data_IF_649762954932
#
_entry.id   IF_649762954932
#
_cell.length_a   1.000
_cell.length_b   1.000
_cell.length_c   1.000
_cell.angle_alpha   90.00
_cell.angle_beta   90.00
_cell.angle_gamma   90.00
#
_symmetry.space_group_name_H-M   'P 1'
#
loop_
_entity.id
_entity.type
_entity.pdbx_description
1 polymer ?
#
# COMPACT_ATOMS: atom_id res chain seq x y z
N UNK A 1 10.44 10.13 12.58
CA UNK A 1 12.00 9.03 12.34
C UNK A 1 11.10 7.87 11.20
N UNK A 2 11.53 7.45 10.59
CA UNK A 2 10.85 6.51 8.76
C UNK A 2 10.47 5.23 10.08
N UNK A 3 9.11 5.04 9.67
CA UNK A 3 7.88 4.04 9.32
C UNK A 3 8.00 2.82 8.39
N UNK A 4 8.55 1.82 8.90
CA UNK A 4 8.69 0.27 7.91
C UNK A 4 8.04 -0.37 8.04
N UNK A 5 6.96 -1.00 7.26
CA UNK A 5 5.34 -1.67 7.77
C UNK A 5 5.28 -2.85 6.61
N UNK A 6 4.21 -4.07 6.68
CA UNK A 6 4.31 -4.73 5.82
C UNK A 6 3.09 -5.62 6.38
N UNK A 7 2.06 -4.88 5.96
CA UNK A 7 0.13 -5.55 7.01
C UNK A 7 0.18 -6.76 5.60
N UNK A 8 -0.45 -7.77 5.65
CA UNK A 8 -1.47 -8.29 4.89
C UNK A 8 -2.95 -8.60 4.89
N UNK A 9 -3.36 -8.13 4.01
CA UNK A 9 -5.04 -8.01 3.21
C UNK A 9 -5.46 -9.02 2.71
N UNK A 10 -6.85 -9.66 3.36
CA UNK A 10 -7.09 -10.54 2.15
C UNK A 10 -8.11 -9.91 1.88
N UNK A 11 -8.02 -10.78 0.48
CA UNK A 11 -9.24 -10.62 -1.07
C UNK A 11 -10.52 -11.11 -0.53
N UNK A 12 -11.74 -10.60 -0.56
CA UNK A 12 -12.66 -11.18 -0.73
C UNK A 12 -12.80 -12.40 -2.22
N UNK A 13 -13.46 -13.75 -1.82
CA UNK A 13 -13.68 -14.73 -2.46
C UNK A 13 -14.39 -14.22 -3.52
N UNK A 14 -13.72 -14.65 -4.80
CA UNK A 14 -14.64 -14.38 -6.32
C UNK A 14 -13.97 -12.68 -6.82
N UNK A 15 -13.16 -11.78 -6.25
CA UNK A 15 -12.96 -10.78 -6.14
C UNK A 15 -11.34 -10.48 -6.86
N UNK A 16 -10.76 -11.50 -6.85
CA UNK A 16 -9.19 -11.76 -6.98
C UNK A 16 -9.17 -10.96 -8.57
N UNK A 17 -9.97 -11.23 -9.14
CA UNK A 17 -9.88 -10.62 -10.79
C UNK A 17 -10.08 -8.75 -10.74
N UNK A 18 -11.06 -8.00 -9.91
CA UNK A 18 -11.11 -7.15 -9.20
C UNK A 18 -9.76 -6.48 -8.94
N UNK A 19 -9.61 -7.54 -7.96
CA UNK A 19 -8.38 -6.93 -7.19
C UNK A 19 -6.85 -6.96 -8.21
N UNK A 20 -7.01 -7.52 -9.09
CA UNK A 20 -5.92 -7.61 -10.06
C UNK A 20 -6.46 -6.17 -11.05
N UNK A 21 -7.26 -5.64 -11.29
CA UNK A 21 -7.55 -4.35 -12.15
C UNK A 21 -7.65 -3.61 -11.38
N UNK A 22 -7.52 -3.56 -10.01
CA UNK A 22 -7.25 -2.40 -8.84
C UNK A 22 -5.25 -2.31 -9.31
N UNK A 23 -4.30 -3.16 -9.19
CA UNK A 23 -3.13 -3.39 -8.96
C UNK A 23 -2.74 -2.77 -10.85
N UNK A 24 -3.72 -2.92 -12.17
CA UNK A 24 -3.41 -2.86 -13.10
C UNK A 24 -3.69 -1.06 -13.18
N UNK A 25 -5.06 -0.41 -12.82
CA UNK A 25 -5.20 1.01 -12.47
C UNK A 25 -4.00 1.69 -12.35
N UNK A 26 -3.52 1.48 -10.93
CA UNK A 26 -2.79 2.13 -10.35
C UNK A 26 -1.21 2.24 -10.63
N UNK A 27 -0.95 1.20 -11.34
CA UNK A 27 0.18 0.90 -12.36
C UNK A 27 0.30 1.34 -13.51
N UNK A 28 -0.53 1.74 -14.53
CA UNK A 28 -0.92 2.08 -15.50
C UNK A 28 -1.30 3.92 -15.42
N UNK A 29 -1.54 4.47 -14.50
CA UNK A 29 -1.53 5.65 -14.08
C UNK A 29 -0.10 6.06 -12.79
N UNK A 30 0.48 5.44 -12.79
CA UNK A 30 1.79 5.49 -11.98
C UNK A 30 2.59 6.71 -11.78
N UNK A 31 2.63 8.44 -12.45
CA UNK A 31 2.94 9.13 -12.47
C UNK A 31 2.07 9.63 -10.94
N UNK A 32 0.63 10.00 -11.62
CA UNK A 32 -0.33 10.34 -10.83
C UNK A 32 -0.76 9.75 -9.43
N UNK A 33 -0.36 8.56 -9.47
CA UNK A 33 -0.59 7.67 -8.03
C UNK A 33 1.00 8.23 -7.32
N UNK A 34 2.03 8.05 -7.48
CA UNK A 34 3.34 8.37 -7.09
C UNK A 34 2.65 10.04 -6.55
N UNK A 35 2.35 10.87 -7.20
CA UNK A 35 1.97 12.29 -6.68
C UNK A 35 1.16 12.59 -5.75
N UNK A 36 0.25 11.86 -5.02
CA UNK A 36 -0.44 11.51 -4.39
C UNK A 36 0.31 11.14 -2.37
N UNK A 37 1.73 9.91 -3.36
CA UNK A 37 2.45 9.77 -2.05
C UNK A 37 2.53 11.06 -1.24
N UNK A 38 3.20 12.09 -1.64
CA UNK A 38 3.89 13.56 -1.43
C UNK A 38 2.96 13.97 -0.09
N UNK A 39 2.03 14.04 -0.31
CA UNK A 39 0.78 14.80 0.86
C UNK A 39 0.87 13.25 2.41
N UNK A 40 1.18 12.31 1.72
CA UNK A 40 1.03 10.77 2.77
C UNK A 40 2.11 10.74 3.55
N UNK A 41 3.20 11.76 2.85
CA UNK A 41 4.88 11.26 3.62
C UNK A 41 4.94 10.11 3.14
N UNK A 42 4.28 9.50 2.06
CA UNK A 42 4.74 7.87 1.71
C UNK A 42 6.32 8.02 0.94
N UNK A 43 6.94 6.86 1.35
CA UNK A 43 8.07 7.09 0.60
C UNK A 43 8.64 6.21 -0.60
N UNK A 44 8.01 5.11 -0.07
CA UNK A 44 7.57 3.29 -0.79
C UNK A 44 6.38 3.23 -0.85
N UNK A 45 5.87 2.21 -1.56
CA UNK A 45 4.50 1.68 -1.46
C UNK A 45 4.96 0.09 -2.77
N UNK A 46 4.68 -0.65 -1.42
CA UNK A 46 4.54 -1.87 -2.73
C UNK A 46 3.38 -3.06 -2.22
N UNK A 47 2.97 -3.46 -3.47
CA UNK A 47 2.13 -4.44 -3.00
C UNK A 47 2.27 -5.73 -3.94
N UNK A 48 2.10 -6.88 -2.92
CA UNK A 48 2.50 -8.31 -2.99
C UNK A 48 1.72 -8.92 -3.16
N UNK A 49 1.39 -9.78 -4.24
CA UNK A 49 0.02 -11.08 -3.76
C UNK A 49 0.69 -12.68 -3.76
N UNK A 50 0.11 -12.94 -2.97
CA UNK A 50 -0.23 -14.24 -2.89
C UNK A 50 -1.08 -14.96 -2.70
N UNK A 51 -1.36 -16.25 -3.68
CA UNK A 51 -2.38 -17.15 -4.13
C UNK A 51 -1.92 -18.14 -2.94
N UNK A 52 -2.98 -18.51 -1.75
CA UNK A 52 -2.87 -19.36 -0.54
C UNK A 52 -3.18 -20.41 -0.42
N UNK A 53 -2.37 -21.15 -0.02
CA UNK A 53 -3.20 -22.85 0.49
C UNK A 53 -4.32 -22.99 0.84
N UNK A 54 -4.88 -21.84 1.41
CA UNK A 54 -5.96 -21.79 2.14
C UNK A 54 -7.41 -21.68 1.25
N UNK A 55 -6.72 -21.47 -0.32
CA UNK A 55 -7.22 -20.66 -1.10
C UNK A 55 -7.82 -19.56 -1.61
N UNK A 56 -7.09 -18.93 -0.07
CA UNK A 56 -7.61 -17.32 -0.23
C UNK A 56 -6.16 -17.14 -1.29
N UNK A 57 -6.29 -15.16 -1.83
CA UNK A 57 -5.74 -14.40 -1.98
C UNK A 57 -5.36 -13.29 -1.31
N UNK A 58 -4.17 -13.36 -0.90
CA UNK A 58 -3.48 -12.27 -0.03
C UNK A 58 -3.04 -11.03 -1.05
N UNK A 59 -3.17 -9.53 -0.19
CA UNK A 59 -2.46 -8.93 -0.34
C UNK A 59 -1.28 -8.13 0.62
N UNK A 60 0.03 -7.99 0.00
CA UNK A 60 0.99 -7.60 1.33
C UNK A 60 1.28 -6.16 1.03
N UNK A 61 0.88 -5.18 1.60
CA UNK A 61 0.99 -3.66 1.54
C UNK A 61 2.74 -3.46 2.14
N UNK A 62 3.55 -3.72 1.52
CA UNK A 62 5.02 -2.79 2.33
C UNK A 62 4.83 -1.08 1.93
N UNK A 63 5.08 -0.79 2.94
CA UNK A 63 5.27 0.63 3.46
C UNK A 63 6.73 0.91 4.30
N UNK A 64 7.10 2.23 3.00
CA UNK A 64 7.99 3.04 3.99
C UNK A 64 7.76 4.91 3.81
N UNK A 65 7.74 5.42 5.31
CA UNK A 65 6.77 6.45 5.26
C UNK A 65 7.27 7.15 6.52
N UNK A 66 7.02 9.13 6.44
CA UNK A 66 7.67 10.08 7.44
C UNK A 66 6.26 9.68 8.69
N UNK A 67 6.60 10.28 9.40
CA UNK A 67 5.60 10.49 10.72
C UNK A 67 4.76 11.96 10.36
N UNK A 68 3.28 11.83 10.45
CA UNK A 68 2.64 13.04 10.34
C UNK A 68 1.61 12.87 8.71
N UNK A 69 1.93 12.29 8.30
CA UNK A 69 1.50 11.81 6.88
C UNK A 69 -0.19 12.36 6.81
N UNK A 70 -0.72 12.84 5.91
CA UNK A 70 -2.58 12.94 5.68
C UNK A 70 -2.76 11.11 5.33
N UNK A 71 -3.93 11.01 5.57
CA UNK A 71 -4.31 9.64 5.72
C UNK A 71 -4.82 9.87 4.11
N UNK A 72 -5.12 8.71 3.55
CA UNK A 72 -5.41 8.55 2.06
C UNK A 72 -7.31 8.80 1.87
N UNK A 73 -7.75 8.69 2.94
CA UNK A 73 -9.48 8.85 3.11
C UNK A 73 -9.33 10.55 3.00
N UNK A 74 -8.52 11.51 3.17
CA UNK A 74 -8.55 12.51 3.18
C UNK A 74 -8.05 13.45 2.08
N UNK A 75 -7.80 12.55 1.12
CA UNK A 75 -7.54 13.18 -0.29
C UNK A 75 -8.74 13.28 -1.49
N UNK A 76 -8.10 14.21 -1.82
CA UNK A 76 -9.29 14.97 -3.20
C UNK A 76 -8.74 14.79 -4.55
N UNK A 77 -7.75 13.85 -4.30
CA UNK A 77 -7.61 12.68 -5.65
C UNK A 77 -8.21 11.92 -6.48
N UNK A 78 -7.94 11.98 -7.37
CA UNK A 78 -9.74 11.12 -8.43
C UNK A 78 -8.82 9.47 -8.20
N UNK A 79 -7.20 9.45 -8.14
CA UNK A 79 -6.07 8.58 -7.60
C UNK A 79 -6.70 8.01 -6.44
N UNK A 80 -6.65 8.38 -5.52
CA UNK A 80 -6.90 7.77 -4.08
C UNK A 80 -8.39 7.43 -4.02
N UNK A 81 -9.05 8.45 -4.59
CA UNK A 81 -10.75 8.04 -4.63
C UNK A 81 -11.16 7.10 -5.25
N UNK A 82 -10.43 6.48 -6.02
CA UNK A 82 -9.92 5.46 -7.32
C UNK A 82 -9.73 4.28 -6.54
N UNK A 83 -8.65 4.82 -5.61
CA UNK A 83 -7.97 3.03 -5.05
C UNK A 83 -8.82 3.09 -3.72
N UNK A 84 -9.72 4.03 -2.91
CA UNK A 84 -10.51 3.45 -1.81
C UNK A 84 -11.42 2.79 -2.54
N UNK A 85 -12.68 2.86 -3.33
CA UNK A 85 -13.22 2.31 -4.04
C UNK A 85 -12.86 0.72 -4.71
N UNK A 86 -11.79 0.90 -4.83
CA UNK A 86 -11.37 -0.60 -5.19
C UNK A 86 -11.07 -1.21 -4.15
N UNK A 87 -10.56 -0.48 -2.56
CA UNK A 87 -9.98 -1.19 -1.55
C UNK A 87 -11.61 -1.63 -0.99
N UNK A 88 -12.19 -1.00 -0.69
CA UNK A 88 -13.91 -1.58 -0.32
C UNK A 88 -14.50 -2.51 -1.18
N UNK A 89 -14.56 -2.23 -2.50
CA UNK A 89 -14.67 -3.91 -3.57
C UNK A 89 -14.13 -4.68 -2.98
N UNK A 90 -12.91 -5.04 -2.67
CA UNK A 90 -11.75 -6.17 -2.87
C UNK A 90 -11.24 -6.27 -1.60
N UNK A 91 -11.26 -5.31 -0.49
CA UNK A 91 -10.59 -6.15 0.56
C UNK A 91 -12.02 -6.93 1.81
N UNK A 92 -11.56 -7.87 2.27
CA UNK A 92 -12.30 -8.84 2.60
C UNK A 92 -12.64 -8.24 4.50
N UNK A 93 -13.58 -7.42 5.21
CA UNK A 93 -13.96 -6.61 6.25
C UNK A 93 -14.03 -7.65 7.14
N UNK A 94 -14.62 -8.82 6.98
CA UNK A 94 -14.32 -9.97 8.42
C UNK A 94 -13.12 -10.31 8.38
N UNK A 95 -12.03 -9.98 7.57
CA UNK A 95 -11.07 -10.93 8.06
C UNK A 95 -9.89 -9.55 8.77
N UNK A 96 -9.30 -9.72 9.88
CA UNK A 96 -8.38 -8.25 10.41
C UNK A 96 -7.11 -8.36 9.75
N UNK A 97 -7.24 -7.12 9.17
CA UNK A 97 -5.33 -7.15 8.62
C UNK A 97 -4.38 -7.67 10.12
N UNK A 98 -3.53 -8.05 9.53
CA UNK A 98 -2.42 -8.93 10.23
C UNK A 98 -0.81 -8.47 9.62
N UNK A 99 -0.47 -6.81 10.82
CA UNK A 99 0.85 -6.61 10.68
C UNK A 99 2.10 -7.64 10.81
N UNK A 100 2.54 -8.09 10.06
CA UNK A 100 3.97 -8.72 10.68
C UNK A 100 5.13 -7.99 10.84
N UNK A 101 5.48 -8.65 11.73
CA UNK A 101 6.69 -8.94 12.66
C UNK A 101 7.71 -8.19 11.60
N UNK A 102 8.50 -6.99 11.83
CA UNK A 102 9.57 -6.36 10.72
C UNK A 102 11.25 -7.06 11.94
N UNK A 103 11.62 -8.31 11.36
CA UNK A 103 12.55 -8.96 11.86
C UNK A 103 13.95 -8.50 11.63
N UNK A 104 14.14 -7.56 10.44
CA UNK A 104 15.49 -6.73 9.47
C UNK A 104 14.77 -5.67 9.18
N UNK A 105 15.11 -4.80 8.79
CA UNK A 105 15.56 -3.29 7.93
C UNK A 105 16.81 -2.90 7.53
N UNK A 106 17.30 -2.75 6.23
CA UNK A 106 19.01 -2.55 6.01
C UNK A 106 18.66 -1.13 4.96
N UNK A 107 18.89 -0.53 5.15
CA UNK A 107 18.42 1.01 4.30
C UNK A 107 20.25 1.60 3.83
N UNK A 108 20.26 1.57 2.56
CA UNK A 108 21.49 2.04 2.42
C UNK A 108 21.81 3.69 2.56
N UNK A 109 22.78 3.80 2.92
CA UNK A 109 23.05 5.31 3.49
C UNK A 109 22.74 6.15 2.54
N UNK A 110 22.90 6.60 1.01
CA UNK A 110 22.69 6.88 0.13
C UNK A 110 21.01 7.01 -0.54
N UNK A 111 20.18 6.21 0.15
CA UNK A 111 18.48 6.05 -0.29
C UNK A 111 18.15 6.77 1.87
N UNK A 112 18.88 6.42 2.70
CA UNK A 112 18.41 7.21 4.05
C UNK A 112 18.53 8.45 3.93
N UNK A 113 19.72 9.17 3.41
CA UNK A 113 19.68 10.71 3.21
C UNK A 113 18.76 11.11 2.52
N UNK A 114 18.28 10.76 0.86
CA UNK A 114 17.49 11.17 0.20
C UNK A 114 15.79 11.21 0.95
N UNK A 115 15.92 10.37 1.52
CA UNK A 115 14.75 10.06 2.30
C UNK A 115 14.28 11.14 3.55
N UNK A 116 15.47 11.64 4.52
CA UNK A 116 15.51 12.43 5.30
C UNK A 116 15.47 13.68 5.29
N UNK A 117 15.92 14.03 3.79
CA UNK A 117 16.05 15.30 3.14
C UNK A 117 14.63 15.81 2.46
N UNK A 118 13.30 14.59 2.26
CA UNK A 118 12.20 14.83 2.34
C UNK A 118 11.57 14.64 3.55
N UNK A 119 11.70 14.52 4.80
CA UNK A 119 11.08 14.65 5.85
C UNK A 119 10.70 15.75 6.59
#
# INVERSE_FOLDING_TARGET
>A
MTQIELTRFRIKKGKEAKAQEWMDFLNSHHEDTVATMSGEKMYVETVFKDENEDGYTYLYWYSVQGENGSAVEESESYIDKKHIEYWDECIDPEYKPVDLVLEQSLIAPIVDEVIKDNR
#
